data_IF_805439836737
#
_entry.id   IF_805439836737
#
_cell.length_a   1.000
_cell.length_b   1.000
_cell.length_c   1.000
_cell.angle_alpha   90.00
_cell.angle_beta   90.00
_cell.angle_gamma   90.00
#
_symmetry.space_group_name_H-M   'P 1'
#
loop_
_entity.id
_entity.type
_entity.pdbx_description
1 polymer ?
#
# COMPACT_ATOMS: atom_id res chain seq x y z
N UNK A 1 16.34 -2.80 -6.67
CA UNK A 1 17.31 -3.70 -7.33
C UNK A 1 18.68 -3.62 -5.62
N UNK A 2 19.03 -2.51 -5.29
CA UNK A 2 20.04 -2.67 -4.86
C UNK A 2 20.01 -3.32 -3.73
N UNK A 3 18.90 -3.78 -2.80
CA UNK A 3 18.50 -3.65 -1.65
C UNK A 3 18.26 -5.19 -1.74
N UNK A 4 18.24 -6.30 -2.75
CA UNK A 4 17.75 -7.56 -3.02
C UNK A 4 16.07 -7.83 -2.93
N UNK A 5 15.94 -7.19 -3.05
CA UNK A 5 14.11 -7.24 -3.59
C UNK A 5 13.73 -6.86 -4.56
N UNK A 6 13.41 -8.21 -5.38
CA UNK A 6 13.12 -7.92 -6.68
C UNK A 6 13.92 -9.70 -7.53
N UNK A 7 14.18 -9.41 -8.39
CA UNK A 7 15.24 -10.06 -9.17
C UNK A 7 16.48 -10.56 -9.16
N UNK A 8 17.14 -9.79 -7.98
CA UNK A 8 18.57 -9.53 -7.56
C UNK A 8 18.98 -9.70 -6.82
N UNK A 9 20.17 -10.98 -5.67
CA UNK A 9 20.59 -10.90 -4.83
C UNK A 9 20.92 -9.38 -4.21
N UNK A 10 20.65 -9.30 -2.61
CA UNK A 10 21.04 -8.46 -2.24
C UNK A 10 22.64 -8.37 -1.86
N UNK A 11 23.66 -7.60 -2.07
CA UNK A 11 24.90 -7.57 -2.26
C UNK A 11 25.29 -6.59 -1.24
N UNK A 12 27.06 -6.34 -0.65
CA UNK A 12 27.33 -4.96 0.35
C UNK A 12 26.60 -4.12 -0.33
N UNK A 13 25.51 -3.40 0.16
CA UNK A 13 25.11 -1.70 0.17
C UNK A 13 25.92 -0.46 0.86
N UNK A 14 26.81 -0.04 0.25
CA UNK A 14 27.44 1.21 0.93
C UNK A 14 27.22 2.45 0.69
N UNK A 15 27.09 3.68 1.46
CA UNK A 15 26.15 4.89 0.97
C UNK A 15 26.41 5.21 -0.38
N UNK A 16 27.67 5.01 -1.01
CA UNK A 16 28.23 5.81 -2.32
C UNK A 16 27.15 5.05 -3.44
N UNK A 17 26.88 3.83 -3.46
CA UNK A 17 25.65 3.37 -4.21
C UNK A 17 24.68 3.78 -3.84
N UNK A 18 23.89 3.98 -2.58
CA UNK A 18 22.84 4.89 -2.21
C UNK A 18 22.72 5.99 -3.18
N UNK A 19 23.86 7.12 -2.80
CA UNK A 19 23.81 8.26 -2.84
C UNK A 19 23.84 8.29 -4.84
N UNK A 20 24.27 7.22 -5.42
CA UNK A 20 25.19 7.15 -6.73
C UNK A 20 22.85 6.86 -7.55
N UNK A 21 22.54 6.40 -6.63
CA UNK A 21 20.75 5.66 -7.24
C UNK A 21 19.89 6.86 -7.13
N UNK A 22 20.32 7.44 -5.93
CA UNK A 22 19.67 8.62 -5.40
C UNK A 22 19.69 9.94 -6.43
N UNK A 23 20.24 9.90 -7.41
CA UNK A 23 20.93 10.85 -8.31
C UNK A 23 19.58 10.97 -9.45
N UNK A 24 19.19 10.03 -9.43
CA UNK A 24 17.85 9.55 -10.49
C UNK A 24 16.82 8.77 -10.05
N UNK A 25 16.17 8.94 -8.54
CA UNK A 25 14.73 8.59 -8.06
C UNK A 25 14.01 10.20 -8.15
N UNK A 26 13.02 9.73 -8.22
CA UNK A 26 11.95 10.45 -7.34
C UNK A 26 11.18 10.92 -8.71
N UNK A 27 9.39 11.45 -8.60
CA UNK A 27 8.80 11.89 -9.54
C UNK A 27 8.60 13.25 -9.25
N UNK A 28 9.89 13.68 -10.18
CA UNK A 28 10.04 15.37 -10.39
C UNK A 28 10.13 15.43 -11.74
N UNK A 29 9.31 17.11 -12.52
CA UNK A 29 9.46 17.60 -13.77
C UNK A 29 10.39 16.80 -14.52
N UNK A 30 11.59 16.84 -14.03
CA UNK A 30 12.99 17.07 -14.95
C UNK A 30 13.26 15.58 -15.03
N UNK A 31 12.96 14.22 -14.35
CA UNK A 31 13.02 13.19 -14.16
C UNK A 31 11.88 12.56 -15.52
N UNK A 32 10.83 13.14 -15.27
CA UNK A 32 9.56 12.10 -15.86
C UNK A 32 8.89 12.91 -16.36
N UNK A 33 8.42 13.76 -17.75
CA UNK A 33 7.77 14.16 -18.22
C UNK A 33 6.71 13.17 -18.73
N UNK A 34 5.09 13.89 -18.72
CA UNK A 34 4.31 13.01 -19.42
C UNK A 34 3.56 14.23 -19.95
N UNK A 35 2.86 14.05 -21.02
CA UNK A 35 1.97 14.30 -21.84
C UNK A 35 0.53 13.44 -22.67
N UNK A 36 -0.44 13.98 -22.13
CA UNK A 36 -1.89 13.70 -22.55
C UNK A 36 -2.23 14.58 -23.67
N UNK A 37 -2.58 13.74 -24.96
CA UNK A 37 -3.32 14.36 -25.82
C UNK A 37 -4.54 13.89 -25.94
N UNK A 38 -5.59 14.92 -26.09
CA UNK A 38 -6.77 14.54 -25.74
C UNK A 38 -7.73 15.27 -27.55
N UNK A 39 -8.40 13.99 -27.93
CA UNK A 39 -9.24 14.57 -28.98
C UNK A 39 -10.51 14.04 -28.76
N UNK A 40 -11.44 15.08 -28.86
CA UNK A 40 -12.88 15.06 -28.85
C UNK A 40 -13.31 14.35 -27.79
N UNK A 41 -12.69 14.64 -26.81
CA UNK A 41 -13.09 14.46 -25.08
C UNK A 41 -12.05 12.80 -24.94
N UNK A 42 -11.83 12.25 -25.95
CA UNK A 42 -10.75 11.29 -25.62
C UNK A 42 -9.47 11.28 -25.69
N UNK A 43 -8.67 10.63 -24.66
CA UNK A 43 -7.31 10.43 -24.81
C UNK A 43 -6.26 9.49 -26.00
N UNK A 44 -6.24 10.02 -26.90
CA UNK A 44 -5.63 9.81 -27.90
C UNK A 44 -4.34 8.90 -27.41
N UNK A 45 -3.37 9.64 -27.30
CA UNK A 45 -2.00 8.67 -26.80
C UNK A 45 -1.80 9.65 -25.17
N UNK A 46 -1.71 8.74 -24.41
CA UNK A 46 -0.21 9.11 -23.05
C UNK A 46 1.04 8.32 -23.39
N UNK A 47 1.89 9.77 -23.25
CA UNK A 47 3.21 8.70 -23.24
C UNK A 47 3.64 9.90 -22.36
N UNK A 48 5.03 8.20 -21.86
CA UNK A 48 6.19 8.98 -20.78
C UNK A 48 7.26 8.86 -21.10
N UNK A 49 8.02 10.02 -20.97
CA UNK A 49 9.35 10.34 -21.28
C UNK A 49 10.57 10.37 -19.79
N UNK A 50 11.22 9.61 -20.31
CA UNK A 50 12.17 9.40 -18.86
C UNK A 50 13.85 10.70 -19.37
N UNK A 51 13.72 11.62 -18.45
CA UNK A 51 15.02 12.44 -18.50
C UNK A 51 16.18 11.79 -17.80
N UNK A 52 16.44 10.76 -17.33
CA UNK A 52 17.65 10.14 -17.18
C UNK A 52 16.92 8.47 -17.60
N UNK A 53 18.13 8.06 -18.47
CA UNK A 53 17.63 6.49 -18.86
C UNK A 53 17.65 5.54 -18.13
N UNK A 54 18.53 5.54 -17.02
CA UNK A 54 18.71 4.61 -15.85
C UNK A 54 17.32 4.47 -15.13
N UNK A 55 16.28 5.71 -14.61
CA UNK A 55 15.10 6.08 -14.14
C UNK A 55 14.12 4.72 -14.82
N UNK A 56 13.46 3.78 -13.95
CA UNK A 56 12.37 3.19 -14.44
C UNK A 56 11.21 3.50 -12.97
N UNK A 57 9.84 3.25 -13.57
CA UNK A 57 8.49 3.56 -13.28
C UNK A 57 8.48 2.06 -12.53
N UNK A 58 8.17 2.09 -11.28
CA UNK A 58 8.06 1.04 -10.41
C UNK A 58 6.61 1.10 -10.18
N UNK A 59 5.58 0.45 -9.97
CA UNK A 59 3.75 0.40 -9.82
C UNK A 59 3.88 -0.76 -9.10
N UNK A 60 4.91 -1.39 -8.44
CA UNK A 60 3.99 -2.49 -7.37
C UNK A 60 3.74 -2.01 -5.99
N UNK A 61 3.52 -0.58 -5.57
CA UNK A 61 2.35 0.12 -4.63
C UNK A 61 0.85 0.77 -4.76
N UNK A 62 0.74 -0.05 -6.48
CA UNK A 62 -0.98 0.85 -7.01
C UNK A 62 -1.37 -0.28 -7.66
N UNK A 63 -0.62 -1.42 -8.10
CA UNK A 63 -1.20 -2.36 -9.26
C UNK A 63 -2.38 -3.26 -9.06
N UNK A 64 -2.31 -4.06 -8.08
CA UNK A 64 -2.92 -4.25 -7.36
C UNK A 64 -4.42 -3.99 -6.76
N UNK A 65 -4.58 -2.75 -6.13
CA UNK A 65 -5.39 -1.63 -5.93
C UNK A 65 -6.11 -1.65 -7.60
N UNK A 66 -5.12 -1.24 -8.17
CA UNK A 66 -5.62 -0.90 -9.51
C UNK A 66 -6.54 -1.72 -10.09
N UNK A 67 -6.01 -3.02 -10.12
CA UNK A 67 -6.73 -3.80 -11.04
C UNK A 67 -7.53 -4.33 -10.07
N UNK A 68 -8.02 -4.60 -9.12
CA UNK A 68 -9.32 -4.35 -8.39
C UNK A 68 -10.94 -3.69 -9.02
N UNK A 69 -9.85 -2.38 -9.41
CA UNK A 69 -11.08 -1.48 -9.32
C UNK A 69 -10.99 -1.48 -10.91
N UNK A 70 -10.26 -2.00 -11.78
CA UNK A 70 -11.11 -2.28 -12.91
C UNK A 70 -12.12 -3.48 -13.41
N UNK A 71 -11.50 -4.73 -12.37
CA UNK A 71 -12.66 -5.81 -12.17
C UNK A 71 -13.88 -5.45 -11.72
N UNK A 72 -13.55 -4.49 -10.60
CA UNK A 72 -15.13 -3.73 -10.17
C UNK A 72 -16.06 -3.17 -11.21
N UNK A 73 -15.33 -2.54 -12.13
CA UNK A 73 -15.98 -1.89 -13.20
C UNK A 73 -16.01 -2.50 -13.82
N UNK A 74 -15.48 -3.25 -14.84
CA UNK A 74 -16.08 -4.31 -15.73
C UNK A 74 -17.24 -5.62 -15.11
N UNK A 75 -17.47 -5.92 -13.70
CA UNK A 75 -18.78 -5.75 -13.12
C UNK A 75 -19.67 -5.42 -13.39
N UNK A 76 -19.35 -4.20 -13.01
CA UNK A 76 -20.59 -2.96 -13.12
C UNK A 76 -21.10 -2.73 -14.12
N UNK A 77 -20.57 -2.76 -15.43
CA UNK A 77 -20.93 -2.60 -16.93
C UNK A 77 -21.89 -3.68 -17.44
N UNK A 78 -21.96 -4.60 -16.70
CA UNK A 78 -22.64 -5.96 -16.38
C UNK A 78 -24.00 -6.04 -15.72
N UNK A 79 -24.10 -4.85 -14.93
CA UNK A 79 -25.21 -4.68 -14.43
C UNK A 79 -25.33 -5.77 -13.00
N UNK A 80 -23.88 -5.91 -12.63
CA UNK A 80 -23.61 -6.48 -11.18
C UNK A 80 -23.34 -5.56 -10.19
N UNK A 81 -23.93 -5.07 -9.26
CA UNK A 81 -24.15 -3.95 -8.50
C UNK A 81 -23.52 -4.18 -6.83
N UNK A 82 -23.85 -5.20 -6.52
CA UNK A 82 -23.25 -5.71 -5.47
C UNK A 82 -22.32 -6.72 -5.27
N UNK A 83 -20.96 -6.82 -5.33
CA UNK A 83 -19.80 -7.46 -5.64
C UNK A 83 -18.79 -6.95 -4.95
N UNK A 84 -17.69 -8.15 -4.39
CA UNK A 84 -16.47 -7.66 -3.76
C UNK A 84 -15.48 -8.19 -4.81
N UNK A 85 -14.27 -7.42 -5.01
CA UNK A 85 -13.15 -8.42 -5.90
C UNK A 85 -11.59 -8.05 -4.53
N UNK A 86 -11.12 -9.38 -5.03
CA UNK A 86 -9.97 -9.41 -4.23
C UNK A 86 -8.51 -9.81 -5.15
N UNK A 87 -7.53 -9.18 -4.95
CA UNK A 87 -6.50 -9.87 -5.85
C UNK A 87 -5.02 -9.49 -4.79
N UNK A 88 -4.56 -10.40 -4.51
CA UNK A 88 -3.48 -10.25 -3.11
C UNK A 88 -3.59 -10.17 -2.08
N UNK A 89 -4.51 -9.55 -1.70
CA UNK A 89 -4.81 -8.71 -0.66
C UNK A 89 -5.59 -7.44 -0.29
N UNK A 90 -5.51 -6.89 -1.68
CA UNK A 90 -5.79 -5.85 -1.72
C UNK A 90 -7.49 -5.88 -2.30
N UNK A 91 -8.73 -5.50 -1.67
CA UNK A 91 -9.50 -5.55 -1.67
C UNK A 91 -11.03 -4.29 -2.16
N UNK A 92 -11.98 -4.44 -3.05
CA UNK A 92 -12.11 -3.36 -3.05
C UNK A 92 -14.02 -3.75 -2.92
N UNK A 93 -14.86 -3.38 -2.34
CA UNK A 93 -15.95 -3.82 -2.23
C UNK A 93 -17.26 -2.42 -2.74
N UNK A 94 -18.12 -3.05 -3.09
CA UNK A 94 -19.49 -2.48 -3.72
C UNK A 94 -20.84 -3.20 -3.45
N UNK A 95 -21.86 -2.16 -2.93
CA UNK A 95 -23.02 -2.67 -2.39
C UNK A 95 -23.01 -3.66 -0.96
N UNK A 96 -23.66 -4.66 -1.30
CA UNK A 96 -24.24 -5.32 0.03
C UNK A 96 -23.70 -6.89 -0.38
N UNK A 97 -23.21 -7.48 0.53
CA UNK A 97 -23.09 -9.03 0.93
C UNK A 97 -24.01 -9.76 0.54
N UNK A 98 -24.33 -10.91 0.59
CA UNK A 98 -26.04 -11.77 0.53
C UNK A 98 -26.68 -11.59 1.71
N UNK A 99 -26.36 -11.08 2.45
CA UNK A 99 -27.42 -11.03 3.76
C UNK A 99 -27.32 -9.67 3.98
N UNK A 100 -27.54 -8.88 3.12
CA UNK A 100 -28.27 -7.50 2.66
C UNK A 100 -27.61 -6.23 3.59
N UNK A 101 -25.86 -6.56 4.05
CA UNK A 101 -25.14 -6.08 4.66
C UNK A 101 -23.70 -5.53 4.36
N UNK A 102 -23.16 -4.67 5.26
CA UNK A 102 -21.26 -4.31 4.26
C UNK A 102 -20.90 -5.91 4.32
N UNK A 103 -19.88 -5.95 3.50
CA UNK A 103 -18.86 -6.84 3.20
C UNK A 103 -17.76 -6.92 4.82
N UNK A 104 -17.37 -8.18 5.04
CA UNK A 104 -16.38 -8.05 6.46
C UNK A 104 -15.18 -9.15 5.81
N UNK A 105 -14.14 -7.99 6.16
CA UNK A 105 -12.71 -8.33 5.57
C UNK A 105 -12.34 -8.35 6.81
N UNK A 106 -11.32 -9.80 6.79
CA UNK A 106 -10.47 -9.19 8.08
C UNK A 106 -9.49 -9.20 7.91
N UNK A 107 -8.63 -8.45 9.04
CA UNK A 107 -7.44 -7.94 8.93
C UNK A 107 -6.44 -8.76 9.69
N UNK A 108 -5.04 -9.38 9.05
CA UNK A 108 -4.42 -10.36 9.93
C UNK A 108 -3.25 -9.76 10.70
N UNK A 109 -3.54 -10.36 11.81
CA UNK A 109 -2.21 -9.96 12.81
C UNK A 109 -0.66 -10.09 11.97
N UNK A 110 0.06 -9.27 12.30
CA UNK A 110 1.37 -8.76 11.89
C UNK A 110 2.36 -10.17 12.36
N UNK A 111 2.21 -11.21 12.04
CA UNK A 111 2.69 -12.20 12.96
C UNK A 111 3.93 -12.87 11.84
N UNK A 112 5.30 -12.43 12.63
CA UNK A 112 6.24 -13.41 11.18
C UNK A 112 6.53 -14.92 11.34
N UNK A 113 6.62 -14.95 9.14
CA UNK A 113 6.30 -16.40 9.62
C UNK A 113 5.11 -16.78 9.02
N UNK A 114 4.15 -15.78 9.26
CA UNK A 114 2.55 -16.44 9.14
C UNK A 114 2.41 -16.19 7.33
N UNK A 115 1.61 -17.68 7.25
CA UNK A 115 1.88 -18.06 5.68
C UNK A 115 -0.02 -18.49 5.92
N UNK A 116 -0.34 -18.00 4.43
CA UNK A 116 -2.06 -17.95 4.17
C UNK A 116 -3.15 -18.69 4.78
N UNK A 117 -2.13 -20.39 5.08
CA UNK A 117 -2.65 -21.32 5.77
C UNK A 117 -2.91 -20.85 7.50
N UNK A 118 -2.05 -19.98 7.86
CA UNK A 118 -2.06 -20.11 9.42
C UNK A 118 -2.35 -18.58 9.79
N UNK A 119 -3.05 -17.94 8.82
CA UNK A 119 -3.99 -16.68 9.26
C UNK A 119 -4.56 -16.74 10.37
N UNK A 120 -4.00 -15.60 11.69
CA UNK A 120 -4.91 -15.45 12.61
C UNK A 120 -5.50 -13.76 12.42
N UNK A 121 -6.61 -13.65 12.76
CA UNK A 121 -7.14 -12.40 12.49
C UNK A 121 -6.68 -11.33 13.99
N UNK A 122 -6.73 -9.86 13.40
CA UNK A 122 -7.18 -9.16 14.35
C UNK A 122 -8.34 -8.39 14.85
N UNK A 123 -8.27 -8.30 13.72
CA UNK A 123 -10.37 -7.32 13.21
C UNK A 123 -10.66 -7.55 12.29
N UNK A 124 -12.15 -7.71 12.38
CA UNK A 124 -13.05 -7.75 11.15
C UNK A 124 -13.61 -6.24 10.61
N UNK A 125 -13.73 -5.65 9.85
CA UNK A 125 -13.91 -4.81 8.89
C UNK A 125 -15.16 -4.56 8.35
N UNK A 126 -16.14 -3.51 8.58
CA UNK A 126 -17.14 -3.46 7.92
C UNK A 126 -17.32 -2.51 6.92
N UNK A 127 -16.85 -3.22 5.33
CA UNK A 127 -16.58 -2.29 4.02
C UNK A 127 -17.82 -2.56 3.25
N UNK A 128 -18.45 -0.77 2.80
CA UNK A 128 -19.22 -0.92 1.48
C UNK A 128 -18.71 0.14 1.13
N UNK A 129 -18.89 0.17 -0.52
CA UNK A 129 -18.52 1.40 -1.39
C UNK A 129 -17.09 1.86 -1.15
N UNK A 130 -16.28 1.42 -0.71
CA UNK A 130 -14.56 1.40 -0.54
C UNK A 130 -13.75 0.13 -0.80
N UNK A 131 -12.55 0.62 -0.92
CA UNK A 131 -11.62 -0.11 -0.97
C UNK A 131 -10.76 -0.32 0.64
N UNK A 132 -10.27 -1.43 0.91
CA UNK A 132 -9.39 -2.05 1.63
C UNK A 132 -8.25 -3.09 1.48
N UNK A 133 -7.13 -2.07 1.64
CA UNK A 133 -5.92 -2.17 1.44
C UNK A 133 -4.66 -2.76 2.42
N UNK A 134 -3.86 -3.09 2.15
CA UNK A 134 -2.88 -3.68 3.49
C UNK A 134 -1.75 -3.85 2.91
N UNK A 135 -0.73 -2.99 3.06
CA UNK A 135 0.88 -3.13 2.87
C UNK A 135 1.59 -3.71 4.42
N UNK A 136 2.54 -4.66 4.53
CA UNK A 136 3.24 -5.11 5.75
C UNK A 136 4.57 -5.53 5.30
N UNK A 137 5.65 -5.36 6.19
CA UNK A 137 7.17 -5.51 6.54
C UNK A 137 7.19 -7.16 6.97
N UNK A 138 6.20 -7.17 7.68
CA UNK A 138 6.72 -9.04 8.83
C UNK A 138 6.78 -10.30 8.04
N UNK A 139 6.03 -9.99 6.38
CA UNK A 139 6.30 -11.10 5.22
C UNK A 139 7.77 -11.26 4.55
N UNK A 140 8.19 -10.11 4.28
CA UNK A 140 8.81 -10.27 3.13
C UNK A 140 10.13 -9.00 3.71
N UNK A 141 11.09 -9.16 4.33
CA UNK A 141 12.36 -8.71 4.97
C UNK A 141 13.73 -9.65 4.57
N UNK A 142 14.98 -8.51 4.36
CA UNK A 142 16.45 -9.52 5.24
C UNK A 142 16.21 -9.01 6.23
N UNK A 143 17.76 -10.28 6.46
CA UNK A 143 17.71 -10.23 7.90
C UNK A 143 19.38 -10.05 7.43
N UNK A 144 19.97 -9.19 8.11
CA UNK A 144 21.38 -8.46 8.01
C UNK A 144 22.33 -8.35 9.58
N UNK A 145 23.42 -8.36 9.94
CA UNK A 145 23.69 -8.55 10.70
C UNK A 145 23.02 -8.42 12.34
N UNK A 146 21.91 -9.57 12.43
CA UNK A 146 20.65 -9.35 13.45
C UNK A 146 19.80 -8.10 13.14
N UNK A 147 19.78 -7.33 12.22
CA UNK A 147 18.99 -6.51 11.90
C UNK A 147 17.86 -6.97 10.52
N UNK A 148 16.26 -6.92 10.97
CA UNK A 148 15.89 -6.80 9.79
C UNK A 148 15.81 -5.53 8.98
N UNK A 149 15.93 -5.88 7.62
CA UNK A 149 15.69 -4.93 6.48
C UNK A 149 14.82 -5.30 5.75
N UNK A 150 13.59 -3.74 5.53
CA UNK A 150 12.35 -3.74 5.25
C UNK A 150 12.36 -4.09 3.77
N UNK A 151 11.45 -4.43 2.70
CA UNK A 151 11.44 -4.30 1.52
C UNK A 151 11.46 -2.88 0.93
N UNK A 152 10.73 -1.94 1.75
CA UNK A 152 9.71 -0.99 1.69
C UNK A 152 10.85 -0.06 1.90
N UNK A 153 11.27 0.80 0.94
CA UNK A 153 12.43 1.61 0.90
C UNK A 153 11.91 3.02 0.90
N UNK A 154 12.14 4.05 1.84
CA UNK A 154 12.59 5.23 1.65
C UNK A 154 12.77 6.19 0.72
N UNK A 155 12.47 6.56 -0.08
CA UNK A 155 12.54 7.62 -1.41
C UNK A 155 13.20 8.36 -1.11
N UNK A 156 12.95 9.01 0.28
CA UNK A 156 13.66 10.58 0.76
C UNK A 156 14.85 10.37 0.75
N UNK A 157 15.98 8.80 1.84
CA UNK A 157 17.12 8.41 1.56
C UNK A 157 17.27 7.34 1.08
N UNK A 158 17.16 6.93 -0.08
CA UNK A 158 17.53 5.27 -0.18
C UNK A 158 17.50 4.20 0.87
N UNK A 159 17.01 4.54 1.86
CA UNK A 159 17.36 3.59 2.48
C UNK A 159 16.07 2.32 3.19
N UNK A 160 16.12 1.13 3.41
CA UNK A 160 14.92 0.65 4.18
C UNK A 160 14.49 1.57 5.39
N UNK A 161 13.04 1.83 5.16
CA UNK A 161 12.50 2.20 6.20
C UNK A 161 12.56 1.50 7.57
N UNK A 162 12.72 2.34 8.72
CA UNK A 162 13.36 1.31 9.89
C UNK A 162 12.85 2.78 11.03
N UNK A 163 11.24 2.72 10.69
CA UNK A 163 10.13 3.20 11.70
C UNK A 163 9.32 2.51 12.95
N UNK A 164 9.76 1.20 12.66
CA UNK A 164 8.58 0.05 13.13
C UNK A 164 7.24 -0.19 13.41
N UNK A 165 7.01 0.34 12.19
CA UNK A 165 5.34 -0.17 11.52
C UNK A 165 5.63 -1.32 10.70
N UNK A 166 4.68 -2.12 11.57
CA UNK A 166 4.76 -3.54 11.23
C UNK A 166 3.80 -4.07 10.13
N UNK A 167 2.73 -2.94 10.04
CA UNK A 167 1.50 -3.10 8.84
C UNK A 167 0.79 -1.69 8.52
N UNK A 168 0.46 -1.06 7.89
CA UNK A 168 -0.81 -0.02 7.69
C UNK A 168 -1.78 -0.87 6.70
N UNK A 169 -3.39 -0.62 6.95
CA UNK A 169 -4.38 -1.38 6.00
C UNK A 169 -4.98 0.20 6.02
N UNK A 170 -5.67 0.36 5.05
CA UNK A 170 -6.15 1.84 4.35
C UNK A 170 -7.65 1.56 4.15
N UNK A 171 -8.48 2.35 4.63
CA UNK A 171 -10.24 2.38 3.82
C UNK A 171 -9.59 3.71 2.64
N UNK A 172 -9.88 3.26 1.68
CA UNK A 172 -9.77 4.49 0.71
C UNK A 172 -11.01 4.43 -0.54
N UNK A 173 -11.63 5.27 -1.37
CA UNK A 173 -12.57 5.15 -1.83
C UNK A 173 -12.43 4.29 -3.18
N UNK A 174 -10.89 4.60 -3.66
CA UNK A 174 -10.14 3.22 -4.07
C UNK A 174 -9.43 2.11 -4.19
N UNK A 175 -9.16 1.00 -4.59
CA UNK A 175 -8.28 0.26 -4.30
C UNK A 175 -7.06 0.67 -4.72
N UNK A 176 -6.56 1.46 -5.88
CA UNK A 176 -5.20 2.22 -5.97
C UNK A 176 -4.98 3.12 -5.43
N UNK A 177 -5.73 4.06 -4.52
CA UNK A 177 -5.56 4.74 -3.97
C UNK A 177 -5.25 4.29 -2.36
N UNK A 178 -5.94 3.16 -1.70
CA UNK A 178 -5.51 2.16 -0.65
C UNK A 178 -4.43 1.68 -0.25
N UNK A 179 -4.22 0.94 -2.06
CA UNK A 179 -2.34 0.54 -2.41
C UNK A 179 -2.00 1.20 -1.69
N UNK A 180 -1.66 2.34 -2.77
CA UNK A 180 -0.64 3.59 -2.60
C UNK A 180 -0.16 3.95 -1.33
N UNK A 181 -1.21 4.27 -0.91
CA UNK A 181 -1.47 4.82 0.59
C UNK A 181 -0.90 4.08 1.67
N UNK A 182 -1.51 3.05 1.37
CA UNK A 182 -0.81 1.82 2.73
C UNK A 182 0.89 1.88 2.23
N UNK A 183 1.43 1.55 1.09
CA UNK A 183 2.55 1.97 1.11
C UNK A 183 3.48 2.85 1.45
N UNK A 184 2.63 4.02 1.16
CA UNK A 184 3.43 5.61 1.84
C UNK A 184 3.38 5.57 3.26
N UNK A 185 2.41 4.78 3.80
CA UNK A 185 2.62 5.12 5.26
C UNK A 185 3.43 4.20 6.27
N UNK A 186 3.66 2.99 5.22
CA UNK A 186 5.12 2.40 5.73
C UNK A 186 6.43 2.45 5.84
N UNK A 187 6.62 4.07 4.47
CA UNK A 187 7.41 4.95 4.70
C UNK A 187 7.33 5.60 6.03
N UNK A 188 6.05 6.53 5.56
CA UNK A 188 6.57 7.54 6.93
C UNK A 188 6.27 7.03 9.12
N UNK A 189 5.81 6.07 8.56
CA UNK A 189 5.41 5.68 10.15
C UNK A 189 4.68 6.05 10.96
N UNK A 190 4.12 5.83 11.91
CA UNK A 190 2.86 5.84 12.63
C UNK A 190 2.24 7.59 13.03
N UNK A 191 4.02 8.35 13.44
CA UNK A 191 3.48 9.55 13.80
C UNK A 191 3.33 10.40 12.85
N UNK A 192 3.94 10.16 11.71
CA UNK A 192 3.97 10.83 10.62
C UNK A 192 2.65 10.97 9.47
N UNK A 193 2.33 9.90 9.45
CA UNK A 193 0.96 9.03 9.72
C UNK A 193 -0.26 9.52 9.93
N UNK A 194 0.04 10.29 11.02
CA UNK A 194 -1.20 10.75 12.05
C UNK A 194 -1.23 12.05 11.77
N UNK A 195 -0.12 12.80 11.77
CA UNK A 195 0.28 14.14 11.12
C UNK A 195 -0.33 14.49 9.85
N UNK A 196 -0.35 13.55 9.22
CA UNK A 196 -0.89 13.40 7.14
C UNK A 196 -2.58 13.16 7.41
N UNK A 197 -2.88 12.37 8.27
CA UNK A 197 -4.42 12.34 8.35
C UNK A 197 -4.94 13.48 8.86
N UNK A 198 -4.54 13.98 9.38
CA UNK A 198 -5.00 15.25 10.26
C UNK A 198 -4.45 16.72 9.51
N UNK A 199 -3.59 16.80 8.52
CA UNK A 199 -3.98 17.61 7.50
C UNK A 199 -4.70 17.55 6.36
N UNK A 200 -4.77 16.22 5.84
CA UNK A 200 -5.81 16.00 4.43
C UNK A 200 -6.82 15.17 4.81
N UNK A 201 -8.25 15.50 5.95
CA UNK A 201 -9.23 15.10 6.40
C UNK A 201 -9.80 14.91 5.28
N UNK A 202 -9.66 16.05 4.05
CA UNK A 202 -10.88 15.55 2.50
C UNK A 202 -10.38 14.60 1.82
N UNK A 203 -9.33 13.63 2.07
CA UNK A 203 -8.93 12.32 1.36
C UNK A 203 -9.82 10.98 1.60
N UNK A 204 -10.35 11.39 2.62
CA UNK A 204 -11.00 10.34 3.12
C UNK A 204 -10.86 9.14 3.60
N UNK A 205 -9.76 8.88 3.93
CA UNK A 205 -9.00 7.84 4.75
C UNK A 205 -9.05 7.13 6.21
N UNK A 206 -9.43 5.96 6.59
CA UNK A 206 -9.64 5.71 7.16
C UNK A 206 -8.09 4.63 7.54
N UNK A 207 -7.67 4.78 8.75
CA UNK A 207 -6.30 3.79 8.73
C UNK A 207 -5.98 2.64 9.80
N UNK A 208 -5.31 1.88 9.98
CA UNK A 208 -5.05 1.20 11.21
C UNK A 208 -3.92 0.69 10.91
N UNK A 209 -2.66 1.15 11.83
CA UNK A 209 -1.80 1.08 11.97
C UNK A 209 -1.19 -0.04 12.75
N UNK A 210 0.17 -0.80 12.66
CA UNK A 210 0.44 -2.09 14.03
C UNK A 210 1.83 -1.86 13.67
N UNK A 211 2.02 -1.52 15.21
CA UNK A 211 3.61 -0.87 15.30
C UNK A 211 4.18 -1.84 16.01
N UNK A 212 5.49 -2.27 16.05
CA UNK A 212 6.53 -3.15 16.90
C UNK A 212 6.62 -2.37 18.32
N UNK A 213 5.99 -3.29 19.31
CA UNK A 213 6.00 -2.67 20.81
C UNK A 213 7.48 -2.70 21.52
N UNK A 214 8.37 -3.46 21.09
CA UNK A 214 9.81 -3.87 21.28
C UNK A 214 9.74 -4.81 22.22
N UNK A 215 8.79 -5.51 22.64
CA UNK A 215 8.77 -6.71 23.80
C UNK A 215 8.53 -8.37 22.74
N UNK A 216 8.64 -8.08 21.53
CA UNK A 216 7.87 -8.67 20.72
C UNK A 216 6.60 -8.92 20.66
N UNK A 217 5.95 -8.35 20.72
CA UNK A 217 4.37 -7.98 20.31
C UNK A 217 4.05 -6.61 19.58
N UNK A 218 3.22 -6.22 19.49
CA UNK A 218 2.82 -5.10 18.58
C UNK A 218 1.51 -3.80 19.43
N UNK A 219 1.68 -2.64 19.27
CA UNK A 219 0.29 -2.04 19.66
C UNK A 219 0.01 -1.44 18.17
N UNK A 220 -1.34 -0.80 19.00
CA UNK A 220 -2.54 -0.70 17.53
C UNK A 220 -2.93 0.51 17.71
N UNK A 221 -2.83 1.42 16.71
CA UNK A 221 -3.77 2.48 16.58
C UNK A 221 -4.35 2.54 15.34
N UNK A 222 -5.53 3.05 15.43
CA UNK A 222 -6.80 3.31 14.58
C UNK A 222 -7.34 4.67 14.53
N UNK A 223 -7.54 5.04 13.23
CA UNK A 223 -8.48 6.23 12.91
C UNK A 223 -10.00 6.25 13.33
N UNK A 224 -10.47 7.44 13.88
CA UNK A 224 -11.76 7.23 14.52
C UNK A 224 -12.88 6.93 13.35
N UNK A 225 -12.41 6.98 12.13
CA UNK A 225 -13.32 6.47 10.94
C UNK A 225 -13.35 5.00 10.85
N UNK A 226 -11.95 4.47 10.86
CA UNK A 226 -11.75 2.80 10.60
C UNK A 226 -11.85 2.12 12.32
N UNK A 227 -11.74 3.01 13.33
CA UNK A 227 -12.67 2.27 14.90
C UNK A 227 -13.84 2.08 14.61
N UNK A 228 -14.92 2.82 13.92
CA UNK A 228 -16.04 2.77 14.12
C UNK A 228 -16.67 1.95 12.93
N UNK A 229 -15.90 0.99 12.25
CA UNK A 229 -16.89 0.41 11.13
C UNK A 229 -15.92 -1.15 11.15
N UNK A 230 -14.85 -0.91 12.55
CA UNK A 230 -14.04 -2.21 12.71
C UNK A 230 -14.42 -3.26 13.93
N UNK A 231 -14.60 -4.36 14.34
CA UNK A 231 -14.74 -5.12 15.41
C UNK A 231 -13.58 -6.05 15.66
N UNK A 232 -13.43 -6.23 16.70
CA UNK A 232 -12.74 -7.81 17.31
C UNK A 232 -13.30 -8.65 16.74
N UNK A 233 -12.98 -9.88 16.59
CA UNK A 233 -13.19 -11.29 16.19
C UNK A 233 -14.16 -11.71 17.80
#
# INVERSE_FOLDING_TARGET
ELWGFGFSEMGEVGADQVDSVMSFIGMVPDRFDMNEEEEDGYYKSTWVRKGDPRAALDFNAIAQGYSVDLLLEALRERGITDAMVELGGEVVCRGSNASGGPWRIAVDRPIEGSTEMDRTFEMVVAVQDRAICTSGSYRKFHEVDGRKISHTIDPGTGWPAANGLLSATVLAPTGAYADAMATAFMVLGEEQTKGFLNLYPELGLDVLLMSDDGQGGYSIWSSPGFEAVSSRP
#
